data_IF_076339960434
#
_entry.id   IF_076339960434
#
_cell.length_a   1.000
_cell.length_b   1.000
_cell.length_c   1.000
_cell.angle_alpha   90.00
_cell.angle_beta   90.00
_cell.angle_gamma   90.00
#
_symmetry.space_group_name_H-M   'P 1'
#
loop_
_entity.id
_entity.type
_entity.pdbx_description
1 polymer ?
#
# COMPACT_ATOMS: atom_id res chain seq x y z
N UNK A 1 -5.33 -3.71 -2.89
CA UNK A 1 -5.27 -2.96 -3.94
C UNK A 1 -5.26 -0.99 -3.34
N UNK A 2 -6.15 -0.56 -3.35
CA UNK A 2 -6.52 0.70 -2.98
C UNK A 2 -5.63 1.74 -2.06
N UNK A 3 -5.04 1.17 -0.63
CA UNK A 3 -4.43 1.76 0.04
C UNK A 3 -2.90 1.44 -0.89
N UNK A 4 -2.58 0.94 -1.82
CA UNK A 4 -1.13 0.57 -2.20
C UNK A 4 -0.76 1.82 -3.10
N UNK A 5 -1.97 2.08 -3.96
CA UNK A 5 -2.07 2.62 -5.09
C UNK A 5 -2.70 3.83 -4.74
N UNK A 6 -3.51 3.98 -4.37
CA UNK A 6 -3.91 5.72 -3.92
C UNK A 6 -5.01 5.92 -4.83
N UNK A 7 -5.68 5.54 -5.74
CA UNK A 7 -6.53 5.65 -6.45
C UNK A 7 -7.46 4.39 -7.27
N UNK A 8 -8.66 4.79 -7.90
CA UNK A 8 -9.50 3.71 -7.54
C UNK A 8 -9.56 3.15 -8.93
N UNK A 9 -9.22 3.55 -10.35
CA UNK A 9 -8.80 2.95 -11.19
C UNK A 9 -7.76 1.88 -11.30
N UNK A 10 -6.21 2.05 -11.03
CA UNK A 10 -5.76 0.83 -10.66
C UNK A 10 -5.97 0.40 -9.54
N UNK A 11 -6.34 0.59 -8.85
CA UNK A 11 -6.61 -0.53 -7.52
C UNK A 11 -7.82 -1.40 -7.99
N UNK A 12 -8.79 -0.67 -8.87
CA UNK A 12 -9.77 -1.90 -9.89
C UNK A 12 -9.22 -2.80 -10.85
N UNK A 13 -8.10 -2.15 -11.86
CA UNK A 13 -7.01 -3.08 -12.13
C UNK A 13 -6.18 -4.15 -11.69
N UNK A 14 -5.95 -3.75 -10.00
CA UNK A 14 -4.89 -4.37 -9.52
C UNK A 14 -5.57 -5.86 -8.87
N UNK A 15 -6.88 -5.48 -8.56
CA UNK A 15 -7.60 -6.60 -8.07
C UNK A 15 -8.10 -7.40 -8.50
N UNK A 16 -8.91 -6.86 -10.08
CA UNK A 16 -9.09 -8.07 -11.59
C UNK A 16 -7.32 -8.92 -11.60
N UNK A 17 -6.03 -8.47 -11.63
CA UNK A 17 -5.00 -9.32 -12.37
C UNK A 17 -4.91 -9.94 -11.01
N UNK A 18 -5.06 -9.41 -9.74
CA UNK A 18 -4.77 -10.10 -8.36
C UNK A 18 -5.72 -11.64 -8.47
N UNK A 19 -7.08 -11.24 -8.67
CA UNK A 19 -7.55 -12.05 -9.13
C UNK A 19 -7.27 -13.48 -9.58
N UNK A 20 -7.09 -13.13 -11.25
CA UNK A 20 -5.97 -13.39 -12.50
C UNK A 20 -5.48 -14.73 -11.85
N UNK A 21 -4.44 -13.97 -11.42
CA UNK A 21 -3.14 -14.38 -10.69
C UNK A 21 -3.23 -15.58 -9.80
N UNK A 22 -4.47 -15.46 -8.46
CA UNK A 22 -5.01 -16.68 -7.71
C UNK A 22 -5.23 -17.55 -7.84
N UNK A 23 -6.26 -17.52 -9.10
CA UNK A 23 -6.70 -18.36 -9.49
C UNK A 23 -6.11 -19.60 -10.86
N UNK A 24 -5.06 -18.74 -11.77
CA UNK A 24 -4.25 -19.19 -12.34
C UNK A 24 -3.14 -20.48 -11.42
N UNK A 25 -2.57 -19.69 -10.03
CA UNK A 25 -1.56 -20.24 -9.21
C UNK A 25 -2.41 -21.30 -8.00
N UNK A 26 -3.09 -21.26 -8.11
CA UNK A 26 -4.29 -21.36 -7.13
C UNK A 26 -3.86 -23.27 -6.93
N UNK A 27 -3.71 -24.11 -7.83
CA UNK A 27 -2.97 -25.31 -7.90
C UNK A 27 -1.67 -25.64 -7.46
N UNK A 28 -1.12 -24.28 -7.19
CA UNK A 28 0.59 -24.54 -6.63
C UNK A 28 0.39 -24.08 -5.39
N UNK A 29 -0.22 -23.81 -4.55
CA UNK A 29 -0.55 -23.00 -3.19
C UNK A 29 -0.16 -24.40 -2.64
N UNK A 30 0.78 -24.17 -1.70
CA UNK A 30 1.71 -25.57 -1.03
C UNK A 30 1.03 -25.69 0.60
N UNK A 31 0.03 -24.66 1.10
CA UNK A 31 -0.22 -24.46 2.29
C UNK A 31 1.14 -24.29 3.45
N UNK A 32 2.23 -23.81 2.90
CA UNK A 32 2.97 -23.34 4.09
C UNK A 32 3.31 -22.52 4.88
N UNK A 33 2.21 -21.24 4.39
CA UNK A 33 1.06 -20.26 4.68
C UNK A 33 -0.26 -20.06 4.97
N UNK A 34 -1.00 -19.41 5.89
CA UNK A 34 -2.52 -19.23 5.49
C UNK A 34 -2.81 -18.62 4.22
N UNK A 35 -3.52 -18.92 3.65
CA UNK A 35 -3.97 -18.25 2.14
C UNK A 35 -3.87 -17.00 2.12
N UNK A 36 -4.82 -16.02 3.33
CA UNK A 36 -4.36 -14.59 3.27
C UNK A 36 -3.34 -14.24 3.11
N UNK A 37 -2.31 -14.38 3.71
CA UNK A 37 -0.53 -14.51 3.31
C UNK A 37 -0.42 -14.74 2.20
N UNK A 38 -0.40 -15.20 2.03
CA UNK A 38 -0.44 -15.82 0.31
C UNK A 38 -0.77 -15.00 -0.60
N UNK A 39 -1.92 -15.08 -0.26
CA UNK A 39 -2.86 -13.69 -1.15
C UNK A 39 -2.13 -12.42 -1.14
N UNK A 40 -2.02 -12.06 0.31
CA UNK A 40 -1.37 -10.72 0.45
C UNK A 40 -0.23 -10.60 0.13
N UNK A 41 0.94 -11.54 -0.28
CA UNK A 41 2.02 -11.65 -1.07
C UNK A 41 1.85 -11.03 -2.34
N UNK A 42 0.99 -12.00 -3.12
CA UNK A 42 0.59 -11.78 -4.67
C UNK A 42 0.27 -9.90 -4.95
N UNK A 43 -0.71 -9.49 -3.79
CA UNK A 43 -1.44 -8.10 -4.06
C UNK A 43 -0.57 -7.54 -4.13
N UNK A 44 0.86 -7.18 -3.23
CA UNK A 44 1.93 -6.52 -2.96
C UNK A 44 3.02 -6.76 -4.15
N UNK A 45 3.33 -7.82 -4.51
CA UNK A 45 3.96 -7.37 -5.92
C UNK A 45 3.62 -6.92 -6.83
N UNK A 46 2.43 -7.16 -6.97
CA UNK A 46 1.59 -6.17 -8.45
C UNK A 46 1.42 -5.45 -8.62
N UNK A 47 1.06 -4.61 -7.15
CA UNK A 47 0.76 -3.37 -6.50
C UNK A 47 2.64 -2.57 -6.61
N UNK A 48 3.70 -3.37 -6.92
CA UNK A 48 5.25 -2.92 -7.03
C UNK A 48 5.11 -3.04 -8.54
N UNK A 49 4.90 -3.55 -8.96
CA UNK A 49 5.14 -3.76 -10.52
C UNK A 49 4.00 -2.64 -11.29
N UNK A 50 2.94 -2.88 -10.91
CA UNK A 50 2.65 -1.30 -11.51
C UNK A 50 2.89 -0.07 -10.95
N UNK A 51 3.24 0.22 -9.62
CA UNK A 51 4.26 1.35 -9.42
C UNK A 51 5.17 1.82 -9.90
N UNK A 52 6.14 0.85 -10.38
CA UNK A 52 6.54 0.75 -11.12
C UNK A 52 6.67 1.76 -12.74
N UNK A 53 5.53 0.64 -12.90
CA UNK A 53 5.19 1.09 -14.69
C UNK A 53 4.09 2.83 -14.56
N UNK A 54 3.83 2.85 -13.78
CA UNK A 54 3.05 4.01 -13.27
C UNK A 54 4.11 5.24 -13.34
N UNK A 55 5.01 5.35 -12.32
CA UNK A 55 6.16 6.21 -12.31
C UNK A 55 7.10 6.24 -13.86
N UNK A 56 7.85 5.33 -14.74
CA UNK A 56 7.97 5.58 -15.62
C UNK A 56 7.36 5.78 -16.82
N UNK A 57 5.93 5.48 -17.06
CA UNK A 57 4.63 6.90 -17.93
C UNK A 57 4.90 7.89 -17.59
N UNK A 58 4.85 8.26 -16.57
CA UNK A 58 5.13 9.17 -15.48
C UNK A 58 6.73 10.26 -16.46
N UNK A 59 7.54 9.21 -16.13
CA UNK A 59 8.84 9.88 -16.77
C UNK A 59 9.22 10.06 -18.47
N UNK A 60 8.20 9.80 -18.96
CA UNK A 60 7.97 9.81 -20.79
C UNK A 60 6.84 10.81 -20.58
N UNK A 61 5.68 10.99 -20.07
CA UNK A 61 4.78 12.26 -19.87
C UNK A 61 5.01 13.55 -19.23
N UNK A 62 6.10 14.16 -19.81
CA UNK A 62 6.64 15.41 -19.23
C UNK A 62 5.44 16.43 -19.67
N UNK A 63 4.32 16.56 -19.78
CA UNK A 63 3.25 17.69 -19.56
C UNK A 63 1.64 17.26 -18.57
N UNK A 64 1.71 18.08 -17.74
CA UNK A 64 0.24 17.94 -16.93
C UNK A 64 0.16 17.33 -15.72
N UNK A 65 0.72 18.27 -14.83
CA UNK A 65 0.17 18.60 -13.30
C UNK A 65 -0.92 19.54 -13.34
N UNK A 66 -1.95 18.82 -13.65
CA UNK A 66 -3.52 19.85 -13.40
C UNK A 66 -3.60 18.97 -11.77
N UNK A 67 -3.64 19.83 -10.54
CA UNK A 67 -4.67 18.87 -9.44
C UNK A 67 -5.64 18.95 -9.66
N UNK A 68 -6.19 17.30 -9.20
CA UNK A 68 -7.98 17.44 -9.50
C UNK A 68 -8.39 18.34 -8.16
N UNK A 69 -8.72 19.23 -8.44
CA UNK A 69 -10.53 19.80 -7.45
C UNK A 69 -11.19 19.06 -7.42
N UNK A 70 -11.34 18.25 -6.37
CA UNK A 70 -12.50 17.82 -5.85
C UNK A 70 -12.84 18.74 -4.84
N UNK A 71 -14.20 19.19 -4.43
CA UNK A 71 -14.63 19.79 -4.09
C UNK A 71 -15.26 19.25 -2.11
N UNK A 72 -14.02 20.01 -1.66
CA UNK A 72 -14.39 19.85 0.26
C UNK A 72 -15.34 19.62 0.67
N UNK A 73 -16.20 18.70 0.94
CA UNK A 73 -17.52 18.64 1.96
C UNK A 73 -17.11 19.51 3.55
N UNK A 74 -17.73 20.71 3.55
CA UNK A 74 -17.58 21.64 4.82
C UNK A 74 -18.60 21.25 6.15
N UNK A 75 -18.22 19.67 6.23
CA UNK A 75 -19.04 19.08 7.45
C UNK A 75 -18.07 18.10 8.28
N UNK A 76 -17.75 18.70 9.79
CA UNK A 76 -17.96 18.26 10.66
C UNK A 76 -16.49 17.91 11.13
N UNK A 77 -16.10 19.08 12.56
CA UNK A 77 -15.42 18.55 13.07
C UNK A 77 -15.07 17.59 14.32
N UNK A 78 -13.98 16.84 13.96
CA UNK A 78 -13.44 15.70 14.70
C UNK A 78 -11.92 15.88 14.78
N UNK A 79 -11.40 15.36 15.90
CA UNK A 79 -9.87 15.43 16.12
C UNK A 79 -9.01 14.31 14.73
N UNK A 80 -9.70 13.75 13.62
CA UNK A 80 -9.33 13.54 12.68
C UNK A 80 -8.77 13.95 11.43
N UNK A 81 -7.67 13.48 11.68
CA UNK A 81 -7.18 14.49 9.63
C UNK A 81 -8.22 14.15 8.89
N UNK A 82 -8.60 14.51 8.04
CA UNK A 82 -8.90 14.56 6.65
C UNK A 82 -8.50 13.20 6.07
N UNK A 83 -9.13 12.10 5.52
CA UNK A 83 -8.89 11.10 4.91
C UNK A 83 -7.64 11.52 3.98
N UNK A 84 -8.40 12.10 3.19
CA UNK A 84 -7.02 12.55 1.83
C UNK A 84 -5.50 13.27 2.55
N UNK A 85 -5.53 13.85 3.46
CA UNK A 85 -4.14 14.20 4.24
C UNK A 85 -3.89 13.12 4.55
N UNK A 86 -4.36 12.22 5.21
CA UNK A 86 -3.05 10.94 5.55
C UNK A 86 -3.21 9.83 4.62
N UNK A 87 -3.69 10.04 3.45
CA UNK A 87 -3.65 9.17 2.62
C UNK A 87 -2.82 9.53 1.89
N UNK A 88 -2.19 11.00 1.30
CA UNK A 88 -1.26 11.52 1.15
C UNK A 88 0.26 11.17 2.03
N UNK A 89 -0.10 11.70 2.88
CA UNK A 89 1.23 11.26 3.83
C UNK A 89 1.56 9.95 3.63
N UNK A 90 0.72 8.93 3.96
CA UNK A 90 0.94 7.34 4.09
C UNK A 90 1.88 7.21 2.22
N UNK A 91 1.14 8.12 1.20
CA UNK A 91 1.37 7.77 -0.33
C UNK A 91 3.13 8.30 -0.22
N UNK A 92 3.10 8.51 0.46
CA UNK A 92 4.62 9.78 0.64
C UNK A 92 6.14 8.97 1.25
N UNK A 93 5.50 7.80 1.92
CA UNK A 93 6.19 6.83 2.92
C UNK A 93 6.81 5.96 1.71
N UNK A 94 8.27 5.57 2.45
CA UNK A 94 9.34 4.87 1.19
C UNK A 94 8.35 3.24 1.26
N UNK A 95 8.22 2.93 0.21
CA UNK A 95 8.42 1.55 -0.24
C UNK A 95 8.18 0.48 0.81
N UNK A 96 8.81 -0.01 1.48
CA UNK A 96 8.93 -0.88 2.72
C UNK A 96 8.30 -0.25 3.72
N UNK A 97 8.45 0.62 4.20
CA UNK A 97 7.45 1.69 5.15
C UNK A 97 5.83 1.48 5.09
N UNK A 98 5.15 1.92 4.19
CA UNK A 98 4.25 1.96 3.75
C UNK A 98 3.75 0.97 3.53
N UNK A 99 4.10 -0.35 3.12
CA UNK A 99 3.89 -1.83 2.80
C UNK A 99 3.92 -2.58 4.24
N UNK A 100 4.55 -2.16 5.14
CA UNK A 100 4.82 -2.32 6.51
C UNK A 100 3.94 -1.99 7.48
N UNK A 101 2.87 -0.75 7.41
CA UNK A 101 2.55 0.32 7.96
C UNK A 101 0.76 -0.72 7.50
N UNK A 102 0.60 -0.59 6.44
CA UNK A 102 -0.41 -1.48 5.79
C UNK A 102 -0.94 -2.66 6.31
N UNK A 103 0.57 -3.39 6.20
CA UNK A 103 0.29 -5.29 6.75
C UNK A 103 -0.48 -4.83 8.18
N UNK A 104 0.49 -4.07 9.12
CA UNK A 104 0.39 -4.28 10.41
C UNK A 104 -1.41 -3.67 10.82
N UNK A 105 -1.74 -2.70 10.29
CA UNK A 105 -2.48 -1.76 10.72
C UNK A 105 -4.06 -1.99 10.04
N UNK A 106 -4.09 -2.36 9.11
CA UNK A 106 -5.13 -2.59 8.18
C UNK A 106 -5.41 -4.31 8.07
N UNK A 107 -4.17 -5.17 7.96
CA UNK A 107 -4.51 -6.73 7.68
C UNK A 107 -3.72 -7.47 9.11
N UNK A 108 -3.63 -6.32 10.37
CA UNK A 108 -3.99 -6.73 11.22
C UNK A 108 -2.52 -8.46 11.78
N UNK A 109 -1.67 -7.88 10.44
CA UNK A 109 -0.46 -8.78 10.89
C UNK A 109 0.19 -9.16 11.76
N UNK A 110 0.86 -10.13 12.47
CA UNK A 110 2.52 -10.04 13.07
C UNK A 110 3.51 -9.65 12.96
N UNK A 111 4.17 -9.37 13.46
CA UNK A 111 5.38 -9.02 12.55
C UNK A 111 6.38 -10.12 11.91
N UNK A 112 6.09 -11.25 12.53
CA UNK A 112 6.66 -12.36 11.95
C UNK A 112 6.28 -12.66 10.53
N UNK A 113 4.89 -12.67 10.62
CA UNK A 113 3.82 -12.86 9.06
C UNK A 113 4.02 -12.03 8.37
N UNK A 114 4.68 -10.79 8.80
CA UNK A 114 5.23 -9.66 7.90
C UNK A 114 6.38 -9.49 7.38
N UNK A 115 6.88 -10.24 8.17
CA UNK A 115 8.26 -10.44 7.61
C UNK A 115 8.59 -11.56 6.65
N UNK A 116 8.09 -12.63 6.79
CA UNK A 116 7.70 -13.79 6.19
C UNK A 116 7.20 -12.94 4.78
N UNK A 117 5.62 -12.45 4.72
CA UNK A 117 5.58 -11.78 3.37
C UNK A 117 6.40 -10.94 2.54
N UNK A 118 6.85 -10.12 3.31
CA UNK A 118 8.16 -9.10 2.52
C UNK A 118 9.31 -9.74 2.16
N UNK A 119 9.44 -10.93 2.82
CA UNK A 119 10.62 -11.33 2.34
C UNK A 119 12.10 -11.11 3.15
N UNK A 120 12.10 -10.20 4.34
CA UNK A 120 13.22 -9.48 5.54
C UNK A 120 13.21 -10.64 6.78
N UNK A 121 13.36 -9.80 7.34
CA UNK A 121 13.70 -10.01 9.32
C UNK A 121 12.97 -9.89 10.01
N UNK A 122 12.34 -10.42 11.23
CA UNK A 122 11.56 -9.82 12.04
C UNK A 122 12.00 -8.25 12.11
N UNK A 123 13.01 -8.40 12.75
CA UNK A 123 13.74 -6.43 13.53
C UNK A 123 13.08 -5.94 11.77
N UNK A 124 13.88 -6.18 11.07
CA UNK A 124 13.71 -5.42 9.65
C UNK A 124 11.82 -4.67 9.40
N UNK A 125 11.08 -5.68 9.91
CA UNK A 125 9.51 -5.29 9.70
C UNK A 125 9.52 -4.44 10.71
N UNK A 126 10.07 -4.58 12.07
CA UNK A 126 9.82 -3.74 13.05
C UNK A 126 10.12 -2.35 12.75
N UNK A 127 11.66 -2.26 12.35
CA UNK A 127 12.31 -0.96 12.29
C UNK A 127 11.40 -0.06 11.05
N UNK A 128 11.24 -0.96 10.15
CA UNK A 128 10.28 -0.19 8.84
C UNK A 128 8.77 0.59 9.10
N UNK A 129 8.32 -0.57 10.51
CA UNK A 129 6.63 0.06 11.01
C UNK A 129 7.67 1.11 12.01
N UNK A 130 8.71 1.43 12.56
CA UNK A 130 8.86 2.88 13.65
C UNK A 130 9.31 3.65 12.32
N UNK A 131 9.74 3.79 11.63
CA UNK A 131 10.63 4.78 10.52
C UNK A 131 8.89 5.18 10.28
N UNK A 132 8.01 4.38 9.81
CA UNK A 132 6.74 4.52 8.82
C UNK A 132 6.28 5.31 9.86
N UNK A 133 5.82 5.13 10.84
CA UNK A 133 5.27 6.11 11.98
C UNK A 133 6.02 7.54 12.43
N UNK A 134 7.21 7.48 12.69
CA UNK A 134 7.97 8.72 12.83
C UNK A 134 7.54 9.58 11.42
N UNK A 135 7.48 8.64 9.90
CA UNK A 135 7.68 9.62 8.96
C UNK A 135 6.37 10.49 9.07
N UNK A 136 4.98 10.00 9.25
CA UNK A 136 3.96 10.21 9.16
C UNK A 136 3.92 11.22 10.01
N UNK A 137 4.05 10.96 11.24
CA UNK A 137 3.91 12.05 12.47
C UNK A 137 4.69 13.31 11.95
N UNK A 138 5.87 13.47 11.12
CA UNK A 138 6.68 14.32 10.54
C UNK A 138 5.52 15.33 9.55
N UNK A 139 5.12 14.56 8.97
CA UNK A 139 4.20 15.02 7.57
C UNK A 139 2.82 15.43 8.05
N UNK A 140 2.56 15.31 9.24
CA UNK A 140 0.90 15.02 9.59
C UNK A 140 0.83 15.75 10.80
N UNK A 141 1.59 15.35 11.54
CA UNK A 141 1.90 16.63 13.13
C UNK A 141 2.35 18.08 13.10
N UNK A 142 2.41 18.35 12.04
CA UNK A 142 2.81 19.54 11.72
C UNK A 142 1.76 20.94 11.48
#
# INVERSE_FOLDING_TARGET
AYRLLGNHADADDLAQETFLRIYRSLGRFRAESAFRTWVTRIVLNLATDRRRELAAHRHFSLEELAPADHPSDPGGRSGFLPEEVLRKAVGQLPRRQRETLILRVFQQMKFHEIAAVMGCTVGTAKANYFHALRGLRERVGG
#
